data_IF_430780667391
#
_entry.id   IF_430780667391
#
_cell.length_a   1.000
_cell.length_b   1.000
_cell.length_c   1.000
_cell.angle_alpha   90.00
_cell.angle_beta   90.00
_cell.angle_gamma   90.00
#
_symmetry.space_group_name_H-M   'P 1'
#
loop_
_entity.id
_entity.type
_entity.pdbx_description
1 polymer ?
#
# COMPACT_ATOMS: atom_id res chain seq x y z
N UNK A 1 -16.24 30.69 14.47
CA UNK A 1 -15.66 29.37 15.00
C UNK A 1 -15.01 28.78 13.71
N UNK A 2 -13.66 28.77 13.57
CA UNK A 2 -12.87 28.08 12.58
C UNK A 2 -12.65 26.73 13.04
N UNK A 3 -13.40 26.00 12.35
CA UNK A 3 -13.16 24.44 12.40
C UNK A 3 -11.85 23.51 11.64
N UNK A 4 -10.62 23.76 12.30
CA UNK A 4 -9.61 23.71 11.94
C UNK A 4 -9.53 21.93 11.42
N UNK A 5 -10.12 21.35 10.08
CA UNK A 5 -10.35 20.14 9.99
C UNK A 5 -9.26 19.74 9.67
N UNK A 6 -8.55 18.78 10.72
CA UNK A 6 -7.02 18.04 10.90
C UNK A 6 -7.73 16.66 9.52
N UNK A 7 -6.89 17.45 8.51
CA UNK A 7 -6.75 16.74 7.20
C UNK A 7 -5.76 15.40 7.65
N UNK A 8 -6.61 14.82 8.30
CA UNK A 8 -6.22 13.01 8.15
C UNK A 8 -5.91 12.77 6.86
N UNK A 9 -4.13 12.17 7.05
CA UNK A 9 -3.32 11.90 5.90
C UNK A 9 -4.23 11.17 4.84
N UNK A 10 -4.81 11.53 3.83
CA UNK A 10 -6.41 10.47 3.63
C UNK A 10 -5.90 8.85 3.14
N UNK A 11 -5.30 8.50 3.40
CA UNK A 11 -4.53 7.32 2.69
C UNK A 11 -3.21 6.43 3.93
N UNK A 12 -3.20 6.98 4.91
CA UNK A 12 -2.62 6.01 5.93
C UNK A 12 -3.28 5.70 7.17
N UNK A 13 -3.78 4.71 6.79
CA UNK A 13 -4.61 4.48 7.99
C UNK A 13 -4.88 3.07 8.42
N UNK A 14 -5.31 2.85 9.66
CA UNK A 14 -5.72 1.37 10.30
C UNK A 14 -6.24 0.43 9.13
N UNK A 15 -7.54 1.18 8.63
CA UNK A 15 -8.38 0.45 7.90
C UNK A 15 -7.82 -0.14 7.25
N UNK A 16 -7.05 0.87 5.66
CA UNK A 16 -6.39 0.55 4.66
C UNK A 16 -5.68 -1.22 5.20
N UNK A 17 -4.84 -0.92 5.89
CA UNK A 17 -3.76 -1.87 6.69
C UNK A 17 -5.05 -3.18 7.31
N UNK A 18 -5.83 -2.70 7.75
CA UNK A 18 -6.74 -3.99 7.96
C UNK A 18 -7.15 -4.88 6.96
N UNK A 19 -7.54 -4.04 5.80
CA UNK A 19 -7.84 -4.87 4.67
C UNK A 19 -7.15 -5.84 3.41
N UNK A 20 -5.77 -4.99 3.84
CA UNK A 20 -4.63 -5.58 3.14
C UNK A 20 -4.52 -6.85 4.18
N UNK A 21 -4.72 -7.58 5.24
CA UNK A 21 -4.70 -8.61 5.97
C UNK A 21 -5.72 -8.92 5.46
N UNK A 22 -6.79 -9.00 5.51
CA UNK A 22 -7.63 -9.23 4.91
C UNK A 22 -7.96 -9.60 3.46
N UNK A 23 -7.58 -9.54 2.74
CA UNK A 23 -7.05 -9.26 1.28
C UNK A 23 -6.47 -10.66 0.80
N UNK A 24 -5.33 -10.81 1.78
CA UNK A 24 -4.44 -11.62 1.89
C UNK A 24 -3.98 -12.08 3.00
N UNK A 25 -4.60 -13.22 3.59
CA UNK A 25 -4.57 -13.96 4.93
C UNK A 25 -3.84 -15.10 5.14
N UNK A 26 -3.06 -15.21 6.00
CA UNK A 26 -1.80 -15.48 5.90
C UNK A 26 -0.68 -16.03 5.51
N UNK A 27 -0.18 -14.51 4.93
CA UNK A 27 1.30 -13.97 4.63
C UNK A 27 2.20 -13.88 6.01
N UNK A 28 3.59 -13.85 5.51
CA UNK A 28 4.74 -13.71 5.90
C UNK A 28 4.52 -12.28 6.66
N UNK A 29 5.18 -11.92 8.21
CA UNK A 29 4.59 -10.89 8.54
C UNK A 29 5.47 -9.50 8.37
N UNK A 30 6.37 -10.07 7.29
CA UNK A 30 6.78 -8.71 6.89
C UNK A 30 6.22 -7.93 5.62
N UNK A 31 5.16 -8.77 4.88
CA UNK A 31 4.02 -8.15 3.96
C UNK A 31 2.96 -7.62 4.47
N UNK A 32 2.62 -7.48 6.16
CA UNK A 32 2.08 -7.07 7.02
C UNK A 32 3.24 -6.08 8.01
N UNK A 33 3.55 -5.55 7.31
CA UNK A 33 4.47 -4.06 7.74
C UNK A 33 3.59 -2.83 7.31
N UNK A 34 3.79 -1.44 7.93
CA UNK A 34 3.47 -0.17 7.82
C UNK A 34 4.50 0.22 6.16
N UNK A 35 5.17 -0.01 5.90
CA UNK A 35 6.41 0.27 5.15
C UNK A 35 5.32 -0.84 3.90
N UNK A 36 5.07 -1.67 3.87
CA UNK A 36 4.19 -1.87 2.41
C UNK A 36 3.71 -0.67 1.64
N UNK A 37 3.06 0.24 2.02
CA UNK A 37 2.28 1.35 1.56
C UNK A 37 3.02 2.70 2.00
N UNK A 38 4.43 2.74 2.86
CA UNK A 38 4.90 3.87 2.73
C UNK A 38 6.67 3.83 3.24
N UNK A 39 7.12 5.06 2.83
CA UNK A 39 8.33 5.25 2.69
C UNK A 39 8.92 5.28 4.27
N UNK A 40 8.38 5.77 4.96
CA UNK A 40 9.43 6.78 6.27
C UNK A 40 8.21 7.15 7.39
N UNK A 41 7.41 7.82 6.94
CA UNK A 41 7.09 9.14 7.51
C UNK A 41 4.96 8.50 7.49
N UNK A 42 5.08 7.22 8.26
CA UNK A 42 3.32 7.39 8.65
C UNK A 42 3.05 8.75 9.04
N UNK A 43 1.77 8.84 8.58
CA UNK A 43 1.29 10.41 9.47
C UNK A 43 1.12 11.54 8.62
N UNK A 44 1.97 11.67 8.34
CA UNK A 44 1.91 12.96 7.23
C UNK A 44 1.53 12.92 5.47
N UNK A 45 0.76 13.56 5.22
CA UNK A 45 0.42 13.86 3.61
C UNK A 45 1.59 14.04 2.78
N UNK A 46 2.36 12.75 2.24
CA UNK A 46 3.10 12.82 1.00
C UNK A 46 4.08 11.65 1.42
N UNK A 47 4.06 10.48 1.45
CA UNK A 47 5.40 9.44 1.82
C UNK A 47 4.80 7.90 1.48
N UNK A 48 3.84 8.29 0.22
CA UNK A 48 3.70 6.85 -0.17
C UNK A 48 4.98 6.28 -0.92
N UNK A 49 5.32 4.97 -0.49
CA UNK A 49 6.14 4.33 -1.92
C UNK A 49 5.22 4.15 -2.88
N UNK A 50 5.68 3.18 -4.06
CA UNK A 50 5.48 3.05 -5.27
C UNK A 50 3.78 2.50 -5.58
N UNK A 51 4.00 1.36 -4.58
CA UNK A 51 2.76 0.70 -4.47
C UNK A 51 1.73 1.72 -3.86
N UNK A 52 1.84 2.41 -2.45
CA UNK A 52 0.75 3.17 -2.28
C UNK A 52 0.16 4.30 -3.14
N UNK A 53 0.95 4.61 -3.58
CA UNK A 53 0.97 5.79 -5.24
C UNK A 53 0.01 4.87 -6.22
N UNK A 54 0.54 3.70 -6.72
CA UNK A 54 -0.42 2.86 -7.66
C UNK A 54 -1.69 2.71 -7.08
N UNK A 55 -1.83 2.29 -5.52
CA UNK A 55 -3.39 2.51 -5.24
C UNK A 55 -4.07 3.63 -5.21
N UNK A 56 -3.35 4.60 -4.65
CA UNK A 56 -3.25 6.37 -4.98
C UNK A 56 -4.29 6.52 -6.23
N UNK A 57 -4.05 6.18 -7.90
CA UNK A 57 -3.90 6.15 -8.88
C UNK A 57 -5.37 5.32 -8.74
N UNK A 58 -5.26 4.30 -8.63
CA UNK A 58 -6.81 3.43 -8.78
C UNK A 58 -7.83 3.96 -8.62
N UNK A 59 -7.98 4.45 -7.01
CA UNK A 59 -8.83 4.91 -6.24
C UNK A 59 -9.51 6.11 -7.00
N UNK A 60 -8.30 6.76 -7.91
CA UNK A 60 -9.00 8.17 -8.82
C UNK A 60 -8.54 9.18 -7.47
N UNK A 61 -8.36 10.72 -8.32
CA UNK A 61 -8.72 11.73 -7.57
C UNK A 61 -9.69 12.03 -6.92
N UNK A 62 -10.37 11.88 -5.75
CA UNK A 62 -11.87 11.99 -5.12
C UNK A 62 -11.56 11.18 -3.81
N UNK A 63 -10.69 10.92 -2.74
CA UNK A 63 -10.40 10.71 -1.68
C UNK A 63 -12.11 9.52 -1.47
N UNK A 64 -11.85 8.26 -1.64
CA UNK A 64 -11.71 6.92 -1.65
C UNK A 64 -10.69 6.92 -1.00
N UNK A 65 -11.21 7.11 0.87
CA UNK A 65 -9.92 6.97 1.76
C UNK A 65 -9.88 5.53 2.43
N UNK A 66 -10.40 4.40 1.76
CA UNK A 66 -10.54 3.01 2.32
C UNK A 66 -10.62 2.27 1.00
N UNK A 67 -9.34 1.43 1.32
CA UNK A 67 -9.22 0.12 0.12
C UNK A 67 -10.45 -0.65 0.61
N UNK A 68 -10.53 -1.66 -0.37
CA UNK A 68 -11.28 -2.62 -0.03
C UNK A 68 -10.63 -3.71 -0.89
N UNK A 69 -10.36 -5.36 -0.18
CA UNK A 69 -9.90 -5.83 -0.94
C UNK A 69 -9.53 -6.29 -2.44
N UNK A 70 -10.41 -6.01 -3.39
CA UNK A 70 -10.87 -5.52 -4.72
C UNK A 70 -10.13 -4.73 -4.70
N UNK A 71 -9.68 -3.69 -4.35
CA UNK A 71 -8.82 -2.72 -4.96
C UNK A 71 -7.11 -3.16 -5.16
N UNK A 72 -6.68 -3.72 -3.62
CA UNK A 72 -5.83 -4.45 -3.68
C UNK A 72 -5.25 -5.56 -4.71
N UNK A 73 -6.57 -6.44 -4.87
CA UNK A 73 -6.27 -7.63 -6.02
C UNK A 73 -6.39 -7.10 -7.70
N UNK A 74 -6.71 -5.94 -7.95
CA UNK A 74 -7.05 -4.60 -9.49
C UNK A 74 -5.38 -5.04 -9.63
N UNK A 75 -4.18 -4.67 -8.79
CA UNK A 75 -3.10 -4.18 -9.26
C UNK A 75 -1.97 -5.38 -8.80
N UNK A 76 -2.46 -6.59 -8.42
CA UNK A 76 -1.95 -7.85 -8.30
C UNK A 76 -1.17 -8.49 -8.96
N UNK A 77 -0.86 -8.17 -10.63
CA UNK A 77 -0.01 -8.42 -11.82
C UNK A 77 0.43 -7.27 -11.76
N UNK A 78 0.11 -5.45 -11.58
CA UNK A 78 1.48 -4.78 -11.87
C UNK A 78 2.52 -4.63 -11.06
N UNK A 79 3.73 -4.55 -11.64
CA UNK A 79 4.98 -4.30 -10.78
C UNK A 79 5.43 -2.83 -10.62
N UNK A 80 4.83 -2.36 -9.46
CA UNK A 80 4.03 -0.96 -8.74
C UNK A 80 5.55 -0.25 -8.70
N UNK A 81 6.91 -0.86 -8.38
CA UNK A 81 8.55 -0.59 -7.90
C UNK A 81 9.46 -0.26 -9.40
N UNK A 82 8.58 -1.13 -10.74
CA UNK A 82 9.26 -1.42 -11.66
C UNK A 82 10.63 -2.28 -11.40
N UNK A 83 10.71 -3.26 -10.81
CA UNK A 83 12.09 -4.61 -10.07
C UNK A 83 11.73 -5.56 -11.08
N UNK A 84 10.54 -5.71 -11.69
CA UNK A 84 10.53 -7.12 -12.61
C UNK A 84 9.40 -8.05 -12.17
N UNK A 85 9.21 -7.95 -10.73
CA UNK A 85 7.96 -8.61 -9.92
C UNK A 85 6.96 -8.21 -9.54
N UNK A 86 5.58 -9.73 -9.63
CA UNK A 86 4.37 -8.47 -9.48
C UNK A 86 4.46 -8.29 -8.19
N UNK A 87 3.52 -7.39 -8.06
CA UNK A 87 2.99 -6.78 -6.47
C UNK A 87 3.07 -8.16 -5.67
N UNK A 88 1.76 -9.19 -6.40
CA UNK A 88 1.52 -10.43 -5.82
C UNK A 88 2.68 -10.86 -5.31
N UNK A 89 3.73 -11.30 -5.84
CA UNK A 89 4.75 -12.35 -6.46
C UNK A 89 5.06 -11.76 -5.08
N UNK A 90 5.58 -10.37 -4.38
CA UNK A 90 6.85 -9.72 -3.52
C UNK A 90 5.87 -10.29 -2.23
N UNK A 91 4.35 -9.92 -2.18
CA UNK A 91 3.64 -9.86 -0.90
C UNK A 91 3.38 -11.78 -0.82
N UNK A 92 3.63 -12.40 -1.81
CA UNK A 92 3.99 -13.51 -1.38
C UNK A 92 4.79 -14.17 -0.71
N UNK A 93 6.13 -13.46 -1.56
CA UNK A 93 7.37 -13.68 -1.07
C UNK A 93 8.02 -12.89 0.07
N UNK A 94 7.03 -12.41 0.96
CA UNK A 94 7.07 -11.61 2.19
C UNK A 94 8.34 -10.41 1.72
N UNK A 95 8.42 -9.78 0.27
CA UNK A 95 8.89 -8.69 0.05
C UNK A 95 7.85 -7.43 -0.32
N UNK A 96 8.62 -6.28 -0.69
CA UNK A 96 7.66 -5.42 -0.35
C UNK A 96 7.42 -4.43 -1.52
N UNK A 97 6.49 -4.63 -2.27
CA UNK A 97 6.08 -4.36 -3.55
C UNK A 97 6.38 -2.46 -4.00
N UNK A 98 6.92 -1.97 -2.96
CA UNK A 98 6.73 -0.65 -2.91
C UNK A 98 8.56 -0.34 -2.73
N UNK A 99 9.31 -0.91 -2.86
CA UNK A 99 10.73 -1.06 -2.69
C UNK A 99 11.83 -1.80 -3.77
N UNK A 100 12.20 -0.97 -5.02
CA UNK A 100 12.66 -2.13 -5.98
C UNK A 100 13.92 -2.46 -5.25
N UNK A 101 14.53 -2.16 -4.17
CA UNK A 101 15.89 -2.92 -3.63
C UNK A 101 15.23 -4.17 -2.89
N UNK A 102 13.91 -4.84 -2.52
CA UNK A 102 13.30 -5.58 -2.09
C UNK A 102 12.86 -6.86 -2.77
N UNK A 103 13.54 -7.50 -3.42
CA UNK A 103 13.31 -8.45 -4.31
C UNK A 103 13.36 -9.79 -3.80
N UNK A 104 12.82 -10.70 -4.19
CA UNK A 104 12.57 -11.99 -4.13
C UNK A 104 13.79 -12.79 -4.07
N UNK A 105 13.75 -13.67 -3.27
CA UNK A 105 15.39 -14.49 -3.69
C UNK A 105 15.19 -15.50 -5.22
N UNK A 106 15.85 -15.14 -5.86
CA UNK A 106 15.89 -16.02 -7.20
C UNK A 106 16.78 -17.24 -5.99
#
# INVERSE_FOLDING_TARGET
MVACSLARPAWATLGNFKTLKEAYPGKDAKSYSCKICHLNAIGKKGELNAYGLALQKLKGEGNAKVLTADDLRAIEKDDADGDGMSNLDEINAGTAPGDPASVPQQ
#
